data_IF_928157307882
#
_entry.id   IF_928157307882
#
_cell.length_a   1.000
_cell.length_b   1.000
_cell.length_c   1.000
_cell.angle_alpha   90.00
_cell.angle_beta   90.00
_cell.angle_gamma   90.00
#
_symmetry.space_group_name_H-M   'P 1'
#
loop_
_entity.id
_entity.type
_entity.pdbx_description
1 polymer ?
#
# COMPACT_ATOMS: atom_id res chain seq x y z
N UNK A 1 -27.76 38.10 24.86
CA UNK A 1 -29.10 37.07 24.68
C UNK A 1 -29.63 37.28 23.58
N UNK A 2 -29.47 36.27 22.29
CA UNK A 2 -29.86 36.18 21.14
C UNK A 2 -31.42 35.80 21.20
N UNK A 3 -32.15 36.98 20.61
CA UNK A 3 -34.01 36.32 20.42
C UNK A 3 -33.29 36.14 19.07
N UNK A 4 -33.60 34.92 18.45
CA UNK A 4 -34.03 34.13 17.62
C UNK A 4 -35.17 34.44 17.08
N UNK A 5 -36.18 34.79 16.15
CA UNK A 5 -37.32 35.20 16.15
C UNK A 5 -37.53 33.59 15.88
N UNK A 6 -39.20 33.45 16.04
CA UNK A 6 -39.31 32.01 15.41
C UNK A 6 -39.92 31.38 13.66
N UNK A 7 -39.47 32.68 13.27
CA UNK A 7 -39.90 32.66 11.79
C UNK A 7 -38.41 32.48 11.01
N UNK A 8 -37.23 32.58 12.24
CA UNK A 8 -36.26 31.78 11.27
C UNK A 8 -35.81 32.12 10.13
N UNK A 9 -36.12 33.01 9.46
CA UNK A 9 -35.40 33.86 8.06
C UNK A 9 -34.08 33.77 8.08
N UNK A 10 -32.99 33.03 7.76
CA UNK A 10 -31.57 33.41 7.63
C UNK A 10 -31.26 34.73 7.73
N UNK A 11 -32.19 35.69 7.35
CA UNK A 11 -32.21 37.22 7.06
C UNK A 11 -32.51 38.12 8.36
N UNK A 12 -33.10 37.27 9.51
CA UNK A 12 -32.82 37.83 10.97
C UNK A 12 -31.84 37.40 11.87
N UNK A 13 -31.08 36.29 11.51
CA UNK A 13 -30.21 35.95 12.21
C UNK A 13 -28.94 36.32 11.80
N UNK A 14 -29.03 36.78 10.25
CA UNK A 14 -27.46 37.81 10.12
C UNK A 14 -28.09 39.38 10.61
N UNK A 15 -29.15 39.54 10.78
CA UNK A 15 -29.53 40.88 11.74
C UNK A 15 -29.03 41.45 12.91
N UNK A 16 -28.63 40.23 13.57
CA UNK A 16 -28.41 39.94 14.62
C UNK A 16 -26.55 40.90 14.92
N UNK A 17 -26.12 40.22 13.78
CA UNK A 17 -24.92 41.01 14.11
C UNK A 17 -24.65 43.11 13.82
N UNK A 18 -25.61 43.35 13.69
CA UNK A 18 -26.19 44.63 13.30
C UNK A 18 -25.46 45.23 12.02
N UNK A 19 -24.97 44.10 10.82
CA UNK A 19 -24.18 44.30 9.54
C UNK A 19 -25.26 44.47 8.36
N UNK A 20 -26.63 44.63 8.77
CA UNK A 20 -27.48 44.26 8.02
C UNK A 20 -27.07 42.58 6.84
N UNK A 21 -27.69 42.67 5.73
CA UNK A 21 -27.78 40.69 5.10
C UNK A 21 -26.11 41.33 4.22
N UNK A 22 -25.54 40.71 5.38
CA UNK A 22 -24.47 40.38 4.35
C UNK A 22 -24.18 39.13 3.50
N UNK A 23 -24.29 37.97 4.17
CA UNK A 23 -24.62 36.42 4.13
C UNK A 23 -25.07 35.89 4.06
N UNK A 24 -25.76 34.65 3.19
CA UNK A 24 -26.86 33.42 3.49
C UNK A 24 -26.27 32.94 4.58
N UNK A 25 -27.28 31.64 5.42
CA UNK A 25 -26.70 31.03 6.76
C UNK A 25 -25.36 30.22 5.51
N UNK A 26 -25.87 29.70 4.54
CA UNK A 26 -25.41 28.80 3.69
C UNK A 26 -23.53 29.30 3.50
N UNK A 27 -23.87 30.80 3.24
CA UNK A 27 -22.62 31.54 2.94
C UNK A 27 -21.25 31.67 4.00
N UNK A 28 -21.91 31.85 5.08
CA UNK A 28 -21.57 32.04 6.82
C UNK A 28 -20.72 30.09 6.88
N UNK A 29 -21.56 29.26 6.65
CA UNK A 29 -21.30 27.68 6.71
C UNK A 29 -19.52 27.86 5.68
N UNK A 30 -20.00 27.95 4.45
CA UNK A 30 -19.15 27.72 3.30
C UNK A 30 -17.81 28.78 3.59
N UNK A 31 -17.43 29.52 4.53
CA UNK A 31 -16.71 30.40 4.92
C UNK A 31 -16.06 29.70 6.44
N UNK A 32 -16.40 29.05 6.78
CA UNK A 32 -16.15 28.53 8.21
C UNK A 32 -15.84 27.17 8.16
N UNK A 33 -16.11 26.30 6.89
CA UNK A 33 -15.90 25.16 6.56
C UNK A 33 -15.04 24.99 5.42
N UNK A 34 -13.83 24.24 5.92
CA UNK A 34 -12.51 24.18 4.89
C UNK A 34 -13.03 22.18 4.15
N UNK A 35 -13.30 22.80 3.33
CA UNK A 35 -13.44 21.51 2.38
C UNK A 35 -13.02 21.26 1.00
N UNK A 36 -11.75 21.99 1.32
CA UNK A 36 -10.66 22.10 0.16
C UNK A 36 -10.19 20.74 -0.09
N UNK A 37 -9.49 19.73 0.66
CA UNK A 37 -9.30 18.93 0.41
C UNK A 37 -10.21 17.39 -0.12
N UNK A 38 -11.65 17.54 0.02
CA UNK A 38 -12.51 16.67 -0.82
C UNK A 38 -12.67 17.27 -1.93
N UNK A 39 -12.20 18.84 -2.16
CA UNK A 39 -13.12 19.04 -3.32
C UNK A 39 -12.01 18.85 -4.29
N UNK A 40 -11.04 18.79 -4.37
CA UNK A 40 -9.77 18.35 -4.94
C UNK A 40 -9.23 16.83 -4.96
N UNK A 41 -9.83 16.05 -3.94
CA UNK A 41 -9.95 14.35 -4.03
C UNK A 41 -11.14 14.33 -5.42
N UNK A 42 -12.39 14.93 -5.22
CA UNK A 42 -13.58 14.59 -5.67
C UNK A 42 -12.97 15.04 -7.46
N UNK A 43 -12.80 15.95 -7.19
CA UNK A 43 -11.91 16.75 -9.08
C UNK A 43 -11.04 15.66 -9.50
N UNK A 44 -9.95 14.92 -8.66
CA UNK A 44 -9.23 14.28 -9.41
C UNK A 44 -9.61 12.64 -9.38
N UNK A 45 -10.76 12.75 -8.75
CA UNK A 45 -11.28 11.29 -9.09
C UNK A 45 -12.13 11.16 -10.17
N UNK A 46 -13.29 12.10 -10.78
CA UNK A 46 -14.34 12.24 -11.50
C UNK A 46 -13.90 11.38 -13.10
N UNK A 47 -12.77 11.78 -13.35
CA UNK A 47 -12.89 11.42 -14.71
C UNK A 47 -12.45 9.60 -14.67
N UNK A 48 -12.45 9.12 -12.96
CA UNK A 48 -12.11 7.66 -13.22
C UNK A 48 -12.91 6.55 -12.82
N UNK A 49 -13.61 7.67 -11.68
CA UNK A 49 -15.04 6.69 -11.14
C UNK A 49 -16.12 7.27 -12.40
N UNK A 50 -16.05 8.29 -12.99
CA UNK A 50 -17.40 8.34 -13.99
C UNK A 50 -18.03 7.30 -14.53
N UNK A 51 -16.97 6.01 -15.16
CA UNK A 51 -17.67 4.57 -15.88
C UNK A 51 -18.55 4.14 -14.40
N UNK A 52 -17.77 3.91 -13.54
CA UNK A 52 -18.81 3.37 -12.50
C UNK A 52 -20.03 4.01 -12.11
N UNK A 53 -20.17 5.14 -11.85
CA UNK A 53 -21.01 6.31 -11.57
C UNK A 53 -22.31 5.45 -12.79
N UNK A 54 -21.60 6.30 -13.69
CA UNK A 54 -22.53 6.30 -15.25
C UNK A 54 -23.02 4.61 -15.38
N UNK A 55 -22.58 3.26 -14.90
CA UNK A 55 -22.70 1.88 -14.88
C UNK A 55 -24.33 1.87 -13.84
N UNK A 56 -23.54 2.19 -12.93
CA UNK A 56 -24.65 1.82 -11.53
C UNK A 56 -25.96 2.79 -11.52
N UNK A 57 -26.16 3.92 -12.49
CA UNK A 57 -26.95 4.87 -12.53
C UNK A 57 -27.91 4.27 -13.97
N UNK A 58 -27.55 3.73 -14.53
CA UNK A 58 -28.22 3.03 -15.54
C UNK A 58 -28.74 1.71 -15.47
N UNK A 59 -27.88 1.03 -14.19
CA UNK A 59 -29.00 -0.60 -13.72
C UNK A 59 -29.70 -0.06 -12.38
N UNK A 60 -29.91 1.54 -11.63
CA UNK A 60 -30.73 1.34 -11.33
C UNK A 60 -32.25 1.42 -11.62
N UNK A 61 -32.76 0.65 -10.80
CA UNK A 61 -34.41 0.16 -10.63
C UNK A 61 -34.88 0.51 -9.56
N UNK A 62 -35.44 1.40 -9.66
CA UNK A 62 -36.74 1.96 -8.97
C UNK A 62 -37.00 3.74 -9.17
N UNK A 63 -38.06 4.28 -7.78
CA UNK A 63 -38.16 5.60 -7.95
C UNK A 63 -37.03 6.53 -7.98
N UNK A 64 -37.00 7.15 -8.96
CA UNK A 64 -35.98 8.56 -9.40
C UNK A 64 -36.19 9.11 -8.30
N UNK A 65 -36.81 9.10 -7.19
CA UNK A 65 -36.13 10.51 -6.52
C UNK A 65 -35.46 8.99 -5.26
N UNK A 66 -34.83 7.64 -5.51
CA UNK A 66 -33.64 7.48 -4.76
C UNK A 66 -32.64 8.32 -4.50
N UNK A 67 -31.77 8.09 -3.96
CA UNK A 67 -30.51 8.76 -4.47
C UNK A 67 -29.40 8.60 -5.59
N UNK A 68 -29.29 9.77 -5.98
CA UNK A 68 -28.04 9.48 -7.43
C UNK A 68 -27.07 8.74 -7.02
N UNK A 69 -26.45 8.32 -7.68
CA UNK A 69 -25.31 7.13 -7.27
C UNK A 69 -23.83 8.07 -7.27
N UNK A 70 -23.79 9.17 -7.74
CA UNK A 70 -23.17 10.19 -7.82
C UNK A 70 -22.62 11.08 -6.44
N UNK A 71 -23.73 10.84 -5.66
CA UNK A 71 -24.53 11.65 -4.16
C UNK A 71 -22.99 11.09 -3.06
N UNK A 72 -23.98 9.11 -3.30
CA UNK A 72 -23.81 8.10 -3.01
C UNK A 72 -22.40 7.87 -2.80
N UNK A 73 -21.37 7.95 -4.12
CA UNK A 73 -19.76 7.64 -4.17
C UNK A 73 -19.30 9.14 -3.94
N UNK A 74 -19.68 10.39 -3.72
CA UNK A 74 -19.08 11.54 -3.20
C UNK A 74 -19.52 11.53 -1.95
N UNK A 75 -20.07 11.03 -0.95
CA UNK A 75 -20.76 11.00 -0.02
C UNK A 75 -19.99 9.90 0.85
N UNK A 76 -19.71 9.10 0.59
CA UNK A 76 -18.66 7.73 0.41
C UNK A 76 -17.19 8.16 0.76
N UNK A 77 -16.67 8.45 -0.37
CA UNK A 77 -15.44 9.54 -0.31
C UNK A 77 -15.15 10.87 0.79
N UNK A 78 -15.99 11.28 1.17
CA UNK A 78 -16.38 12.22 2.15
C UNK A 78 -15.85 11.62 3.22
N UNK A 79 -16.28 10.21 3.62
CA UNK A 79 -16.00 9.42 4.47
C UNK A 79 -14.56 9.11 4.68
N UNK A 80 -13.87 8.54 3.66
CA UNK A 80 -12.20 8.48 3.63
C UNK A 80 -11.61 9.72 3.94
N UNK A 81 -12.17 10.76 3.28
CA UNK A 81 -11.10 12.19 3.29
C UNK A 81 -11.30 13.04 4.70
N UNK A 82 -12.26 12.81 5.61
CA UNK A 82 -12.32 13.32 6.77
C UNK A 82 -12.27 11.89 8.07
N UNK A 83 -11.62 10.78 7.66
CA UNK A 83 -11.52 9.95 8.67
C UNK A 83 -12.90 9.41 9.33
N UNK A 84 -13.94 9.19 9.00
CA UNK A 84 -15.49 8.47 8.86
C UNK A 84 -15.25 7.14 8.67
N UNK A 85 -14.92 6.24 9.11
CA UNK A 85 -15.10 4.95 8.63
C UNK A 85 -16.49 4.19 8.60
N UNK A 86 -16.90 4.85 10.01
CA UNK A 86 -18.29 4.52 10.75
C UNK A 86 -19.55 4.82 9.78
N UNK A 87 -20.43 4.17 8.75
CA UNK A 87 -21.87 4.96 8.25
C UNK A 87 -22.64 5.31 9.08
N UNK A 88 -22.66 5.08 10.61
CA UNK A 88 -23.40 5.88 11.39
C UNK A 88 -22.75 7.54 11.19
N UNK A 89 -21.74 7.43 11.74
CA UNK A 89 -21.11 8.54 12.06
C UNK A 89 -20.95 9.94 10.77
N UNK A 90 -21.06 9.53 9.66
CA UNK A 90 -20.81 9.92 8.18
C UNK A 90 -22.16 10.20 8.06
N UNK A 91 -23.16 9.79 8.22
CA UNK A 91 -24.60 9.88 7.97
C UNK A 91 -25.02 10.98 9.41
N UNK A 92 -24.16 11.00 10.70
CA UNK A 92 -24.63 11.82 11.25
C UNK A 92 -23.52 13.29 10.93
N UNK A 93 -22.25 13.10 10.28
CA UNK A 93 -22.01 14.60 10.20
C UNK A 93 -22.63 15.07 8.78
N UNK A 94 -23.18 14.00 7.66
CA UNK A 94 -23.87 14.62 7.37
C UNK A 94 -25.16 15.77 7.39
N UNK A 95 -25.64 15.06 8.13
CA UNK A 95 -27.13 15.55 8.84
C UNK A 95 -26.40 17.19 9.63
N UNK A 96 -25.12 17.41 10.30
CA UNK A 96 -24.91 18.89 10.86
C UNK A 96 -24.35 19.38 9.95
N UNK A 97 -23.49 18.74 9.50
CA UNK A 97 -22.72 20.04 8.06
C UNK A 97 -22.78 20.02 7.19
N UNK A 98 -24.11 21.31 6.50
CA UNK A 98 -24.62 22.01 5.25
C UNK A 98 -23.51 22.30 4.32
N UNK A 99 -22.60 22.72 4.53
CA UNK A 99 -21.77 22.74 3.51
C UNK A 99 -21.22 21.21 2.94
N UNK A 100 -20.64 20.11 3.75
CA UNK A 100 -20.60 19.36 3.40
C UNK A 100 -21.86 18.90 2.64
N UNK A 101 -22.89 18.78 3.21
CA UNK A 101 -24.03 18.07 2.36
C UNK A 101 -23.84 18.98 1.24
N UNK A 102 -24.28 20.09 0.71
CA UNK A 102 -24.12 20.94 -0.68
C UNK A 102 -22.99 20.22 -1.64
N UNK A 103 -22.20 20.46 -0.47
CA UNK A 103 -20.61 19.39 -1.71
C UNK A 103 -21.17 17.73 -2.61
N UNK A 104 -21.43 16.99 -1.48
CA UNK A 104 -21.77 16.03 -2.13
C UNK A 104 -23.30 16.29 -3.11
N UNK A 105 -23.85 16.77 -2.79
CA UNK A 105 -25.09 17.27 -3.56
C UNK A 105 -26.35 16.54 -2.73
N UNK A 106 -26.31 16.67 -1.92
CA UNK A 106 -28.10 16.18 -0.68
C UNK A 106 -28.22 17.74 -0.54
N UNK A 107 -29.58 18.34 -0.84
CA UNK A 107 -30.05 19.17 -1.00
C UNK A 107 -30.52 19.61 0.94
N UNK A 108 -30.81 18.89 1.25
CA UNK A 108 -31.88 19.00 2.76
C UNK A 108 -30.97 17.98 4.31
N UNK A 109 -31.50 18.39 5.41
CA UNK A 109 -31.08 17.17 6.48
C UNK A 109 -32.20 16.08 5.81
N UNK A 110 -33.47 16.14 5.66
CA UNK A 110 -34.10 15.31 5.49
C UNK A 110 -34.09 14.27 4.37
N UNK A 111 -33.47 14.88 3.29
CA UNK A 111 -32.44 14.09 2.46
C UNK A 111 -31.24 13.38 2.63
N UNK A 112 -30.77 13.11 3.90
CA UNK A 112 -29.82 12.60 4.01
C UNK A 112 -29.74 11.22 3.73
N UNK A 113 -29.19 9.88 3.40
CA UNK A 113 -29.19 8.69 3.14
C UNK A 113 -28.96 8.31 4.20
N UNK A 114 -29.75 7.12 4.78
CA UNK A 114 -29.67 5.87 5.65
C UNK A 114 -29.22 4.78 5.94
N UNK A 115 -28.50 4.44 6.93
CA UNK A 115 -27.75 3.81 6.86
C UNK A 115 -27.58 2.34 5.85
N UNK A 116 -29.18 1.93 5.58
CA UNK A 116 -29.13 0.30 4.96
C UNK A 116 -28.52 0.96 3.36
N UNK A 117 -28.93 2.42 2.86
CA UNK A 117 -28.57 2.50 1.52
C UNK A 117 -27.30 2.81 1.76
N UNK A 118 -26.43 3.10 2.86
CA UNK A 118 -24.63 2.99 2.44
C UNK A 118 -24.43 1.45 2.02
N UNK A 119 -25.44 0.86 3.01
CA UNK A 119 -25.04 -0.65 2.86
C UNK A 119 -25.30 -1.38 1.24
N UNK A 120 -26.45 -1.17 1.18
CA UNK A 120 -26.71 -1.49 -0.46
C UNK A 120 -26.00 -1.01 -1.80
N UNK A 121 -25.67 -0.16 -1.39
CA UNK A 121 -24.43 1.13 -2.36
C UNK A 121 -23.24 -0.06 -2.41
N UNK A 122 -22.55 -0.44 -1.10
CA UNK A 122 -21.00 -1.09 -0.79
C UNK A 122 -21.65 -2.00 -1.68
N UNK A 123 -22.54 -2.80 -1.21
CA UNK A 123 -22.98 -4.46 -2.31
C UNK A 123 -23.10 -4.34 -3.32
N UNK A 124 -23.66 -3.56 -4.23
CA UNK A 124 -23.72 -3.24 -5.33
C UNK A 124 -22.56 -2.73 -6.04
N UNK A 125 -21.37 -1.68 -5.65
CA UNK A 125 -19.96 -2.09 -5.70
C UNK A 125 -18.96 -3.02 -5.63
N UNK A 126 -19.64 -3.79 -4.40
CA UNK A 126 -18.90 -5.77 -4.51
C UNK A 126 -19.03 -6.72 -5.32
N UNK A 127 -20.61 -6.63 -6.64
CA UNK A 127 -20.53 -7.31 -7.60
C UNK A 127 -19.44 -7.18 -8.51
N UNK A 128 -19.52 -7.84 -8.84
CA UNK A 128 -17.97 -8.48 -9.49
C UNK A 128 -17.71 -7.25 -10.78
N UNK A 129 -18.56 -7.44 -11.37
CA UNK A 129 -18.19 -5.71 -12.72
C UNK A 129 -18.62 -4.48 -12.59
N UNK A 130 -18.62 -4.25 -10.97
CA UNK A 130 -18.52 -2.97 -10.46
C UNK A 130 -17.49 -2.92 -9.69
N UNK A 131 -16.90 -4.22 -9.05
CA UNK A 131 -16.11 -4.21 -8.96
C UNK A 131 -14.43 -3.69 -9.69
N UNK A 132 -14.49 -4.73 -10.73
CA UNK A 132 -13.06 -4.62 -12.04
C UNK A 132 -13.67 -3.00 -12.47
N UNK A 133 -14.55 -2.43 -12.21
CA UNK A 133 -14.76 -1.16 -12.56
C UNK A 133 -13.77 -0.27 -11.62
N UNK A 134 -13.76 -0.17 -10.33
CA UNK A 134 -12.68 0.24 -9.20
C UNK A 134 -11.57 -0.15 -9.49
N UNK A 135 -11.29 -1.70 -10.35
CA UNK A 135 -10.06 -1.55 -10.19
C UNK A 135 -9.45 -0.90 -11.23
N UNK A 136 -10.12 -0.96 -12.16
CA UNK A 136 -9.85 -0.20 -13.83
C UNK A 136 -9.25 1.26 -13.39
N UNK A 137 -10.60 2.18 -12.52
CA UNK A 137 -9.92 3.18 -11.73
C UNK A 137 -8.81 3.33 -10.90
N UNK A 138 -8.56 2.42 -10.05
CA UNK A 138 -7.11 2.56 -10.01
C UNK A 138 -6.19 2.55 -10.33
N UNK A 139 -6.37 1.42 -11.44
CA UNK A 139 -5.13 1.17 -12.50
C UNK A 139 -4.74 2.56 -13.46
N UNK A 140 -5.85 3.60 -13.66
CA UNK A 140 -5.96 4.48 -15.05
C UNK A 140 -5.16 5.66 -13.61
N UNK A 141 -5.51 5.68 -12.24
CA UNK A 141 -4.71 6.85 -11.29
C UNK A 141 -3.84 6.48 -11.69
N UNK A 142 -3.26 5.18 -11.76
CA UNK A 142 -1.83 4.88 -11.39
C UNK A 142 -0.80 4.95 -12.29
N UNK A 143 -1.44 5.00 -13.65
CA UNK A 143 -0.92 5.45 -15.35
C UNK A 143 -1.26 7.06 -15.30
N UNK A 144 -1.76 7.56 -14.55
CA UNK A 144 -1.85 9.35 -14.03
C UNK A 144 -0.53 9.75 -13.90
N UNK A 145 -0.73 8.71 -12.75
CA UNK A 145 0.73 8.81 -11.90
C UNK A 145 2.04 8.57 -12.49
N UNK A 146 2.10 8.02 -13.64
CA UNK A 146 3.22 7.66 -14.06
C UNK A 146 3.70 8.79 -14.97
N UNK A 147 2.47 9.21 -15.27
CA UNK A 147 2.72 10.48 -16.39
C UNK A 147 3.38 12.19 -15.86
N UNK A 148 3.15 12.20 -14.34
CA UNK A 148 2.98 13.29 -13.59
C UNK A 148 4.58 12.80 -12.87
N UNK A 149 5.02 11.95 -12.39
CA UNK A 149 6.14 11.55 -11.07
C UNK A 149 6.96 10.63 -12.44
N UNK A 150 7.77 11.49 -12.56
CA UNK A 150 9.12 10.99 -13.38
C UNK A 150 9.55 9.73 -12.62
N UNK A 151 10.12 8.50 -12.94
CA UNK A 151 10.49 7.14 -12.82
C UNK A 151 9.79 6.58 -11.56
N UNK A 152 8.23 6.82 -11.61
CA UNK A 152 7.25 5.88 -10.34
C UNK A 152 7.37 4.66 -10.95
N UNK A 153 7.71 3.88 -10.33
CA UNK A 153 7.37 2.47 -10.67
C UNK A 153 8.68 1.75 -10.78
N UNK A 154 10.10 2.54 -10.82
CA UNK A 154 11.45 1.76 -11.02
C UNK A 154 12.14 1.01 -9.79
N UNK A 155 11.70 1.82 -8.19
CA UNK A 155 12.01 0.79 -7.03
C UNK A 155 10.59 0.08 -6.11
N UNK A 156 10.24 -0.96 -6.97
CA UNK A 156 9.12 -1.22 -6.36
C UNK A 156 9.19 -2.30 -4.98
N UNK A 157 8.54 -2.00 -4.06
CA UNK A 157 8.47 -2.65 -2.68
C UNK A 157 6.97 -3.46 -2.71
N UNK A 158 7.22 -5.00 -2.31
CA UNK A 158 6.06 -5.65 -2.07
C UNK A 158 5.60 -5.52 -0.22
N UNK A 159 4.61 -5.68 0.52
CA UNK A 159 4.76 -6.21 1.71
C UNK A 159 2.99 -6.26 1.97
N UNK A 160 2.81 -7.31 2.81
CA UNK A 160 1.33 -7.31 3.04
C UNK A 160 1.62 -7.05 4.19
N UNK A 161 -0.08 -6.50 4.79
CA UNK A 161 -0.76 -5.80 5.72
C UNK A 161 -2.48 -6.47 6.61
N UNK A 162 -2.13 -6.95 7.64
CA UNK A 162 -3.58 -7.35 8.30
C UNK A 162 -4.65 -6.56 8.64
N UNK A 163 -6.13 -7.21 7.86
CA UNK A 163 -7.41 -6.33 7.87
C UNK A 163 -7.94 -7.17 8.73
N UNK A 164 -8.80 -6.97 9.84
CA UNK A 164 -9.84 -7.52 10.70
C UNK A 164 -11.07 -7.32 9.90
N UNK A 165 -11.53 -8.46 9.78
CA UNK A 165 -12.64 -8.59 9.52
C UNK A 165 -13.70 -8.49 10.57
N UNK A 166 -15.37 -8.02 9.96
CA UNK A 166 -15.90 -7.22 11.42
C UNK A 166 -16.73 -8.34 11.64
N UNK A 167 -15.96 -9.88 11.94
CA UNK A 167 -16.65 -10.91 12.48
C UNK A 167 -15.68 -11.51 13.77
N UNK A 168 -16.32 -12.07 14.31
CA UNK A 168 -15.32 -12.75 15.68
C UNK A 168 -14.77 -13.97 15.34
N UNK A 169 -14.69 -14.41 13.88
CA UNK A 169 -14.05 -15.95 13.68
C UNK A 169 -15.21 -17.20 14.19
N UNK A 170 -15.62 -16.97 15.21
CA UNK A 170 -16.35 -18.29 15.92
C UNK A 170 -17.73 -18.86 14.91
N UNK A 171 -17.77 -19.69 14.88
CA UNK A 171 -19.01 -20.15 14.37
C UNK A 171 -20.44 -20.29 15.08
N UNK A 172 -21.14 -19.83 14.37
CA UNK A 172 -22.47 -20.26 14.84
C UNK A 172 -22.97 -21.57 15.54
N UNK A 173 -22.80 -21.31 16.77
CA UNK A 173 -23.93 -23.10 17.07
C UNK A 173 -24.74 -23.83 16.63
N UNK A 174 -25.79 -23.28 16.10
CA UNK A 174 -26.65 -23.38 15.18
C UNK A 174 -26.76 -24.01 14.03
N UNK A 175 -25.68 -23.13 12.98
CA UNK A 175 -25.48 -23.53 11.81
C UNK A 175 -24.15 -24.29 11.09
N UNK A 176 -23.05 -23.80 12.58
CA UNK A 176 -21.76 -24.27 12.19
C UNK A 176 -21.06 -23.51 11.33
N UNK A 177 -21.86 -22.09 10.72
CA UNK A 177 -21.14 -21.20 9.79
C UNK A 177 -20.90 -20.28 10.43
N UNK A 178 -19.25 -19.60 9.80
CA UNK A 178 -18.62 -18.20 10.32
C UNK A 178 -19.35 -16.95 10.02
N UNK A 179 -19.64 -16.09 10.31
CA UNK A 179 -20.43 -14.87 9.85
C UNK A 179 -19.46 -14.14 8.48
N UNK A 180 -18.41 -14.36 8.67
CA UNK A 180 -17.53 -14.62 7.19
C UNK A 180 -16.86 -15.59 7.04
N UNK A 181 -17.45 -16.37 5.44
CA UNK A 181 -16.84 -17.40 5.89
C UNK A 181 -15.55 -17.54 4.49
N UNK A 182 -15.61 -16.51 4.51
CA UNK A 182 -14.15 -15.76 3.30
C UNK A 182 -13.13 -15.59 4.04
N UNK A 183 -13.32 -15.08 4.94
CA UNK A 183 -12.05 -15.15 6.20
C UNK A 183 -11.52 -15.60 7.02
N UNK A 184 -10.21 -15.60 6.93
CA UNK A 184 -9.05 -17.02 7.29
C UNK A 184 -8.62 -16.06 8.99
N UNK A 185 -8.00 -17.59 9.75
CA UNK A 185 -7.37 -16.83 10.36
C UNK A 185 -5.65 -16.43 9.95
N UNK A 186 -5.01 -15.63 10.69
CA UNK A 186 -4.02 -15.10 10.56
C UNK A 186 -3.09 -14.86 11.76
N UNK A 187 -1.80 -15.31 11.94
CA UNK A 187 -0.63 -15.33 12.64
C UNK A 187 0.27 -15.01 12.47
N UNK A 188 0.90 -13.51 13.05
CA UNK A 188 2.31 -13.05 13.18
C UNK A 188 2.85 -13.11 14.49
N UNK A 189 4.18 -14.03 14.24
CA UNK A 189 4.70 -14.29 15.42
C UNK A 189 6.34 -12.59 15.24
N UNK A 190 6.36 -12.32 16.33
CA UNK A 190 6.69 -11.01 16.50
C UNK A 190 8.09 -11.32 17.35
N UNK A 191 9.56 -11.38 17.12
CA UNK A 191 10.35 -11.11 18.71
C UNK A 191 10.21 -9.92 19.06
N UNK A 192 9.99 -9.47 20.36
CA UNK A 192 10.57 -8.36 21.09
C UNK A 192 11.65 -8.40 21.78
N UNK A 193 12.27 -7.32 22.23
CA UNK A 193 13.10 -6.98 23.59
C UNK A 193 12.78 -6.33 24.06
N UNK A 194 12.57 -6.98 25.71
CA UNK A 194 12.10 -6.41 27.04
C UNK A 194 13.22 -5.39 27.00
N UNK A 195 12.64 -4.52 27.82
CA UNK A 195 13.61 -3.04 28.63
C UNK A 195 14.56 -3.93 29.21
N UNK A 196 14.56 -5.04 29.77
CA UNK A 196 15.58 -5.97 30.73
C UNK A 196 16.77 -6.93 29.74
N UNK A 197 16.73 -7.25 28.49
CA UNK A 197 17.04 -7.44 27.49
C UNK A 197 16.58 -9.17 26.85
N UNK A 198 15.54 -9.51 27.72
CA UNK A 198 14.88 -10.80 27.25
C UNK A 198 14.46 -10.86 25.86
N UNK A 199 14.46 -11.91 24.91
CA UNK A 199 13.70 -11.80 24.05
C UNK A 199 12.13 -12.71 23.98
N UNK A 200 10.94 -11.80 24.43
CA UNK A 200 9.58 -12.19 23.90
C UNK A 200 9.38 -12.56 22.50
N UNK A 201 8.50 -13.52 22.58
CA UNK A 201 7.89 -14.45 21.22
C UNK A 201 6.12 -13.41 21.57
N UNK A 202 6.32 -12.65 20.65
CA UNK A 202 4.84 -11.68 20.78
C UNK A 202 3.70 -12.35 19.30
N UNK A 203 3.24 -13.05 20.00
CA UNK A 203 2.06 -13.88 18.50
C UNK A 203 0.66 -12.99 18.77
N UNK A 204 0.71 -12.16 17.43
CA UNK A 204 -0.57 -11.06 16.95
C UNK A 204 -1.94 -12.74 16.10
N UNK A 205 -2.96 -13.02 16.30
CA UNK A 205 -3.78 -13.16 15.73
C UNK A 205 -4.90 -12.45 15.33
N UNK A 206 -5.31 -12.94 14.28
CA UNK A 206 -6.75 -11.89 13.77
C UNK A 206 -7.39 -12.99 12.87
N UNK A 207 -8.49 -12.40 12.79
CA UNK A 207 -9.41 -13.38 11.91
C UNK A 207 -9.53 -11.74 10.71
N UNK A 208 -9.68 -12.29 9.76
CA UNK A 208 -10.13 -11.25 8.51
C UNK A 208 -9.22 -11.85 7.02
N UNK A 209 -8.59 -10.59 6.57
CA UNK A 209 -7.71 -10.87 5.49
C UNK A 209 -6.40 -10.31 5.30
N UNK A 210 -5.43 -10.57 4.33
CA UNK A 210 -4.33 -9.88 4.15
C UNK A 210 -4.66 -8.76 2.99
N UNK A 211 -4.46 -7.88 3.30
CA UNK A 211 -3.78 -6.83 2.10
C UNK A 211 -2.74 -6.92 1.65
N UNK A 212 -1.87 -7.37 0.33
CA UNK A 212 -0.68 -7.31 -0.46
C UNK A 212 -0.41 -5.77 -1.23
N UNK A 213 0.07 -4.85 -0.93
CA UNK A 213 0.50 -4.14 -1.64
C UNK A 213 1.62 -4.27 -2.45
N UNK A 214 1.68 -3.52 -4.03
CA UNK A 214 2.86 -3.45 -4.49
C UNK A 214 2.84 -1.85 -4.20
N UNK A 215 4.33 -1.26 -3.91
CA UNK A 215 4.47 0.41 -3.55
C UNK A 215 5.73 0.85 -4.46
N UNK A 216 5.86 2.28 -4.93
CA UNK A 216 6.71 2.43 -5.38
C UNK A 216 7.52 3.57 -4.01
N UNK A 217 8.82 2.72 -3.90
CA UNK A 217 9.06 3.13 -2.54
C UNK A 217 10.44 4.58 -2.84
N UNK A 218 9.89 5.11 -4.35
CA UNK A 218 10.66 6.66 -3.97
C UNK A 218 9.32 7.79 -3.66
N UNK A 219 8.49 7.36 -4.26
CA UNK A 219 7.06 8.47 -4.12
C UNK A 219 6.33 8.19 -3.25
N UNK A 220 6.22 6.59 -2.15
CA UNK A 220 5.55 5.96 -1.56
C UNK A 220 4.03 6.02 -1.78
N UNK A 221 3.73 5.54 -3.27
CA UNK A 221 2.30 5.15 -3.24
C UNK A 221 2.32 3.82 -3.77
N UNK A 222 0.94 3.23 -3.80
CA UNK A 222 0.67 2.06 -4.17
C UNK A 222 0.15 1.86 -5.47
N UNK A 223 0.64 1.09 -6.23
CA UNK A 223 0.75 0.83 -7.44
C UNK A 223 0.02 -0.37 -7.98
N UNK A 224 0.06 -1.51 -6.87
CA UNK A 224 -0.90 -3.05 -6.97
C UNK A 224 -1.09 -2.89 -5.41
N UNK A 225 -2.27 -4.06 -5.61
CA UNK A 225 -3.00 -4.68 -4.14
C UNK A 225 -3.77 -5.49 -4.64
N UNK A 226 -3.44 -6.83 -3.81
CA UNK A 226 -4.51 -7.71 -3.89
C UNK A 226 -4.98 -8.00 -2.16
N UNK A 227 -6.21 -8.58 -2.12
CA UNK A 227 -7.06 -9.27 -0.90
C UNK A 227 -7.14 -10.21 -1.14
N UNK A 228 -6.83 -11.18 0.22
CA UNK A 228 -6.71 -12.67 0.25
C UNK A 228 -7.03 -13.14 1.89
N UNK A 229 -7.51 -14.01 2.45
CA UNK A 229 -7.64 -14.70 3.33
C UNK A 229 -6.50 -14.37 4.21
N UNK A 230 -6.54 -14.36 5.48
CA UNK A 230 -5.32 -14.01 6.23
C UNK A 230 -4.47 -15.07 6.81
N UNK A 231 -5.07 -16.38 6.33
CA UNK A 231 -3.98 -17.72 6.18
C UNK A 231 -3.60 -18.13 4.74
N UNK A 232 -3.61 -17.00 3.74
CA UNK A 232 -2.81 -16.86 2.52
C UNK A 232 -1.09 -16.66 2.71
N UNK A 233 -0.32 -17.83 1.85
CA UNK A 233 0.91 -17.35 1.83
C UNK A 233 1.21 -16.35 0.58
N UNK A 234 2.00 -15.32 1.66
CA UNK A 234 2.78 -13.64 0.94
C UNK A 234 3.98 -14.64 0.19
N UNK A 235 4.61 -15.50 0.33
CA UNK A 235 5.71 -15.81 -0.42
C UNK A 235 4.95 -15.93 -2.13
N UNK A 236 4.16 -16.95 -2.26
CA UNK A 236 3.45 -17.31 -3.28
C UNK A 236 2.58 -15.92 -4.54
N UNK A 237 2.64 -14.74 -3.35
CA UNK A 237 1.71 -13.68 -4.36
C UNK A 237 2.83 -12.67 -4.94
N UNK A 238 4.08 -13.01 -4.84
CA UNK A 238 5.01 -12.08 -5.44
C UNK A 238 4.79 -12.47 -7.06
N UNK A 239 5.09 -13.36 -7.77
CA UNK A 239 5.13 -13.68 -8.82
C UNK A 239 3.32 -13.05 -9.54
N UNK A 240 2.68 -13.78 -8.92
CA UNK A 240 1.27 -13.76 -9.94
C UNK A 240 1.11 -11.98 -9.70
N UNK A 241 1.56 -10.85 -8.62
CA UNK A 241 0.94 -9.31 -8.74
C UNK A 241 2.35 -9.01 -9.66
N UNK A 242 3.21 -9.02 -9.83
CA UNK A 242 4.00 -8.52 -10.50
C UNK A 242 4.09 -8.55 -11.88
N UNK A 243 3.28 -9.97 -12.43
CA UNK A 243 3.17 -10.33 -13.69
C UNK A 243 1.78 -9.76 -14.30
N UNK A 244 0.57 -9.79 -12.95
CA UNK A 244 -0.51 -8.92 -13.05
C UNK A 244 -0.44 -7.15 -13.48
N UNK A 245 0.44 -6.81 -12.97
CA UNK A 245 1.03 -5.16 -12.82
C UNK A 245 1.52 -5.13 -13.50
N UNK A 246 2.62 -6.17 -14.79
CA UNK A 246 3.56 -5.99 -15.77
C UNK A 246 2.01 -5.86 -16.91
N UNK A 247 1.43 -6.76 -17.05
CA UNK A 247 0.40 -6.84 -17.70
C UNK A 247 -0.52 -5.34 -17.96
N UNK A 248 -0.82 -4.73 -16.75
CA UNK A 248 -1.98 -3.78 -16.92
C UNK A 248 -1.07 -2.54 -16.98
N UNK A 249 0.85 -2.82 -17.06
CA UNK A 249 1.66 -1.33 -17.06
C UNK A 249 2.70 -1.83 -17.63
N UNK A 250 2.76 -2.35 -19.11
CA UNK A 250 3.85 -2.50 -20.17
C UNK A 250 4.99 -2.08 -20.01
N UNK A 251 4.79 -0.43 -20.08
CA UNK A 251 5.82 1.01 -20.34
C UNK A 251 6.26 0.87 -18.96
N UNK A 252 5.79 0.14 -17.22
CA UNK A 252 6.53 0.33 -16.54
C UNK A 252 7.65 0.38 -16.29
N UNK A 253 8.95 0.85 -16.22
CA UNK A 253 10.34 0.52 -15.57
C UNK A 253 10.44 -0.19 -14.61
N UNK A 254 10.66 -1.86 -14.66
CA UNK A 254 10.71 -1.94 -13.40
C UNK A 254 12.01 -2.26 -13.06
N UNK A 255 13.19 -1.60 -11.95
CA UNK A 255 14.93 -2.24 -12.07
C UNK A 255 14.96 -2.80 -10.69
N UNK A 256 13.79 -2.57 -9.71
CA UNK A 256 14.12 -3.27 -8.31
C UNK A 256 12.85 -3.85 -7.93
N UNK A 257 13.39 -5.07 -7.21
CA UNK A 257 11.73 -5.92 -6.27
C UNK A 257 12.59 -5.45 -4.92
N UNK A 258 11.71 -5.04 -3.89
CA UNK A 258 11.88 -5.14 -2.94
C UNK A 258 11.52 -5.64 -1.63
N UNK A 259 11.52 -6.63 -0.87
CA UNK A 259 10.90 -7.46 -0.04
C UNK A 259 10.95 -7.79 1.13
N UNK A 260 10.38 -7.91 2.15
CA UNK A 260 11.13 -8.82 3.29
C UNK A 260 11.37 -10.11 3.43
N UNK A 261 11.85 -10.79 4.17
CA UNK A 261 12.31 -12.46 4.09
C UNK A 261 10.98 -13.43 4.37
N UNK A 262 9.72 -12.64 4.20
CA UNK A 262 8.48 -13.37 4.02
C UNK A 262 8.62 -13.90 2.41
N UNK A 263 9.07 -13.13 1.65
CA UNK A 263 9.10 -13.81 0.17
C UNK A 263 10.21 -13.73 -0.75
N UNK A 264 11.19 -14.85 0.36
CA UNK A 264 12.70 -15.09 0.66
C UNK A 264 12.70 -16.74 0.21
N UNK A 265 12.54 -16.97 -1.07
CA UNK A 265 12.57 -18.20 -1.92
C UNK A 265 13.76 -18.26 -3.56
N UNK A 266 13.84 -19.08 -3.77
CA UNK A 266 14.56 -19.15 -5.64
C UNK A 266 13.58 -19.21 -5.99
N UNK A 267 12.46 -19.41 -5.64
CA UNK A 267 11.55 -19.27 -7.26
C UNK A 267 11.38 -17.69 -7.51
N UNK A 268 11.18 -16.93 -6.35
CA UNK A 268 10.96 -14.85 -6.64
C UNK A 268 11.82 -14.40 -6.74
N UNK A 269 13.26 -15.12 -6.62
CA UNK A 269 14.58 -14.27 -7.01
C UNK A 269 14.43 -14.91 -8.62
N UNK A 270 14.40 -15.89 -8.84
CA UNK A 270 14.49 -16.36 -10.76
C UNK A 270 13.28 -15.23 -11.28
N UNK A 271 12.18 -15.60 -10.69
CA UNK A 271 10.91 -14.68 -11.21
C UNK A 271 11.13 -13.59 -11.47
N UNK A 272 12.01 -12.86 -10.67
CA UNK A 272 12.27 -10.64 -10.53
C UNK A 272 13.27 -10.90 -11.94
N UNK A 273 14.72 -11.59 -11.37
CA UNK A 273 15.27 -11.69 -12.52
C UNK A 273 15.26 -12.07 -14.23
N UNK A 274 14.22 -13.61 -14.47
CA UNK A 274 14.01 -13.57 -15.84
C UNK A 274 13.14 -13.01 -16.14
N UNK A 275 11.91 -13.24 -15.70
CA UNK A 275 10.80 -12.33 -16.05
C UNK A 275 10.34 -11.17 -15.93
N UNK A 276 11.00 -10.30 -14.89
CA UNK A 276 10.79 -9.07 -14.46
C UNK A 276 12.32 -8.04 -15.19
N UNK A 277 13.26 -8.78 -15.14
CA UNK A 277 14.35 -8.35 -15.61
C UNK A 277 14.88 -7.39 -14.73
N UNK A 278 15.14 -7.36 -13.67
CA UNK A 278 14.92 -6.81 -12.41
C UNK A 278 16.06 -7.09 -11.81
N UNK A 279 16.05 -6.48 -10.28
CA UNK A 279 16.52 -6.50 -9.62
C UNK A 279 16.24 -7.02 -7.63
N UNK A 280 16.07 -8.39 -7.08
CA UNK A 280 15.86 -8.98 -6.27
C UNK A 280 16.62 -8.40 -5.25
N UNK A 281 15.92 -7.64 -4.49
CA UNK A 281 16.32 -7.03 -3.04
C UNK A 281 15.77 -7.93 -2.02
N UNK A 282 15.75 -8.72 -1.91
CA UNK A 282 14.60 -9.91 -0.84
C UNK A 282 15.95 -10.35 0.39
N UNK A 283 15.19 -10.00 1.57
CA UNK A 283 15.93 -9.89 2.64
C UNK A 283 15.82 -11.45 2.82
N UNK A 284 17.25 -12.36 2.73
CA UNK A 284 17.21 -13.60 3.19
C UNK A 284 16.78 -14.34 4.06
N UNK A 285 16.53 -15.12 4.37
CA UNK A 285 15.85 -15.81 6.06
C UNK A 285 17.10 -16.61 5.83
N UNK A 286 17.73 -16.87 7.65
CA UNK A 286 19.06 -17.06 7.97
C UNK A 286 18.86 -18.12 8.97
N UNK A 287 18.89 -19.22 9.37
CA UNK A 287 19.12 -20.19 9.88
C UNK A 287 20.11 -20.08 11.42
N UNK A 288 21.51 -19.85 11.12
CA UNK A 288 22.06 -19.38 12.14
C UNK A 288 23.02 -18.01 12.14
N UNK A 289 22.91 -17.18 10.93
CA UNK A 289 23.64 -15.65 11.22
C UNK A 289 24.12 -15.72 9.64
N UNK A 290 24.04 -13.70 9.36
CA UNK A 290 24.70 -13.57 8.46
C UNK A 290 26.09 -13.94 8.30
N UNK A 291 26.71 -14.84 8.90
CA UNK A 291 28.34 -14.58 8.93
C UNK A 291 28.25 -16.38 9.04
N UNK A 292 27.54 -17.21 9.43
CA UNK A 292 27.60 -18.45 9.42
C UNK A 292 28.12 -19.07 7.99
N UNK A 293 28.77 -19.91 8.17
CA UNK A 293 29.49 -20.22 6.58
C UNK A 293 28.75 -21.54 6.89
N UNK A 294 28.87 -21.70 5.34
CA UNK A 294 27.86 -23.09 4.46
C UNK A 294 28.58 -23.46 3.07
N UNK A 295 28.56 -24.49 3.00
CA UNK A 295 29.14 -25.19 1.83
C UNK A 295 27.70 -25.01 0.46
N UNK A 296 27.72 -24.59 -0.51
CA UNK A 296 26.81 -24.94 -1.57
C UNK A 296 27.96 -25.75 -2.59
N UNK A 297 27.02 -26.26 -3.52
CA UNK A 297 27.54 -26.84 -4.86
C UNK A 297 28.62 -26.08 -5.77
N UNK A 298 28.56 -24.69 -4.99
CA UNK A 298 29.71 -23.61 -6.22
C UNK A 298 30.75 -23.34 -5.30
N UNK A 299 30.64 -22.71 -4.04
CA UNK A 299 31.67 -22.54 -3.26
C UNK A 299 31.31 -22.65 -1.86
N UNK A 300 32.59 -22.35 -0.66
CA UNK A 300 32.40 -22.52 0.27
C UNK A 300 32.25 -20.71 0.88
N UNK A 301 30.91 -20.28 1.61
CA UNK A 301 30.16 -18.75 1.41
C UNK A 301 29.88 -18.87 3.19
N UNK A 302 29.40 -17.54 3.27
CA UNK A 302 28.83 -16.88 4.66
C UNK A 302 26.94 -17.83 4.20
N UNK A 303 25.75 -17.75 5.11
CA UNK A 303 24.76 -17.65 4.62
C UNK A 303 24.26 -16.63 3.80
N UNK A 304 24.84 -15.43 3.99
CA UNK A 304 24.21 -14.14 2.64
C UNK A 304 24.80 -14.74 1.27
N UNK A 305 25.80 -15.53 1.15
CA UNK A 305 26.43 -15.91 0.36
C UNK A 305 27.63 -14.99 0.00
N UNK A 306 29.02 -14.63 0.43
CA UNK A 306 30.00 -13.99 0.67
C UNK A 306 30.70 -14.98 0.30
N UNK A 307 31.65 -15.66 -0.46
CA UNK A 307 32.39 -16.51 -0.76
C UNK A 307 33.78 -16.32 -0.04
N UNK A 308 34.02 -16.95 0.86
CA UNK A 308 35.13 -17.63 1.87
C UNK A 308 36.32 -18.31 1.15
N UNK A 309 37.86 -17.52 0.89
CA UNK A 309 39.03 -18.19 0.31
C UNK A 309 39.15 -19.11 1.67
N UNK A 310 40.17 -19.90 0.65
CA UNK A 310 40.66 -20.97 1.17
C UNK A 310 41.29 -21.08 2.71
N UNK A 311 42.11 -19.67 3.22
CA UNK A 311 42.47 -19.67 4.41
C UNK A 311 41.14 -18.47 5.12
N UNK A 312 40.00 -19.42 4.82
CA UNK A 312 39.03 -19.15 5.68
C UNK A 312 38.56 -17.54 5.92
N UNK A 313 39.10 -16.30 4.87
CA UNK A 313 38.74 -15.20 4.99
C UNK A 313 37.66 -14.94 4.25
N UNK A 314 36.62 -13.81 4.49
CA UNK A 314 35.19 -13.52 3.34
C UNK A 314 36.29 -12.51 2.29
N UNK A 315 35.45 -13.27 1.00
CA UNK A 315 36.33 -12.28 0.03
C UNK A 315 34.99 -11.23 -0.18
N UNK A 316 35.61 -9.95 -1.42
CA UNK A 316 35.69 -8.74 -1.33
C UNK A 316 34.37 -8.30 -2.19
N UNK A 317 33.39 -8.21 -2.53
CA UNK A 317 32.68 -7.89 -3.84
C UNK A 317 32.99 -6.90 -4.42
N UNK A 318 33.25 -7.24 -5.81
CA UNK A 318 33.77 -6.71 -6.99
C UNK A 318 33.21 -6.14 -8.20
N UNK A 319 31.39 -6.55 -7.69
CA UNK A 319 30.51 -5.89 -8.74
C UNK A 319 29.82 -7.61 -9.65
N UNK A 320 29.40 -7.09 -10.66
CA UNK A 320 28.66 -7.96 -11.85
C UNK A 320 29.28 -7.88 -12.97
N UNK A 321 29.93 -8.89 -13.70
CA UNK A 321 30.22 -9.09 -14.43
C UNK A 321 29.47 -9.54 -15.64
N UNK A 322 28.73 -9.42 -16.76
CA UNK A 322 27.60 -10.49 -17.52
C UNK A 322 26.51 -11.13 -16.06
N UNK A 323 26.63 -12.48 -16.12
CA UNK A 323 25.81 -13.31 -15.44
C UNK A 323 26.28 -14.10 -14.38
N UNK A 324 27.39 -12.93 -13.87
CA UNK A 324 28.33 -13.41 -13.19
C UNK A 324 28.12 -12.68 -11.80
N UNK A 325 28.50 -12.58 -10.43
CA UNK A 325 28.99 -11.76 -9.68
C UNK A 325 30.48 -12.11 -9.20
N UNK A 326 31.32 -11.44 -9.13
CA UNK A 326 32.72 -11.28 -9.08
C UNK A 326 32.97 -10.85 -7.32
N UNK A 327 34.04 -11.84 -6.73
CA UNK A 327 34.68 -11.35 -5.59
C UNK A 327 35.78 -11.34 -5.79
N UNK A 328 36.43 -10.55 -4.46
CA UNK A 328 38.36 -10.18 -4.98
C UNK A 328 38.71 -10.55 -3.63
N UNK A 329 40.43 -11.42 -3.93
CA UNK A 329 40.70 -11.62 -2.48
C UNK A 329 41.06 -10.33 -1.40
N UNK A 330 40.26 -10.67 -0.46
CA UNK A 330 40.29 -9.25 0.84
C UNK A 330 41.84 -9.10 1.22
N UNK A 331 42.67 -9.99 1.17
CA UNK A 331 44.11 -9.07 1.62
C UNK A 331 44.92 -7.99 -0.04
N UNK A 332 44.23 -8.58 -1.29
CA UNK A 332 44.53 -7.27 -1.65
C UNK A 332 43.61 -6.39 -1.78
N UNK A 333 42.66 -6.54 -2.01
CA UNK A 333 41.87 -4.82 -1.73
C UNK A 333 41.85 -4.08 -0.62
N UNK A 334 42.13 -4.66 0.86
CA UNK A 334 42.53 -4.31 2.34
C UNK A 334 44.23 -3.85 2.30
N UNK A 335 44.94 -4.13 1.43
CA UNK A 335 46.28 -3.90 1.38
C UNK A 335 46.92 -4.23 2.90
N UNK A 336 46.76 -5.64 3.02
CA UNK A 336 46.70 -6.40 4.13
C UNK A 336 47.73 -7.54 3.91
N UNK A 337 48.62 -7.82 4.74
CA UNK A 337 49.22 -9.47 4.48
C UNK A 337 48.27 -10.13 4.66
N UNK A 338 48.65 -11.35 3.70
CA UNK A 338 47.74 -12.82 3.47
C UNK A 338 48.65 -13.80 3.90
N UNK A 339 48.10 -14.79 4.34
CA UNK A 339 48.38 -16.09 5.02
C UNK A 339 48.37 -17.11 4.02
N UNK A 340 47.83 -16.76 3.09
CA UNK A 340 47.45 -18.14 2.12
C UNK A 340 49.38 -18.51 1.45
N UNK A 341 49.51 -19.62 1.56
CA UNK A 341 51.04 -20.13 0.98
C UNK A 341 50.58 -19.94 -1.17
N UNK A 342 51.36 -20.14 -1.34
CA UNK A 342 51.33 -19.91 -2.77
C UNK A 342 50.77 -20.74 -3.88
N UNK A 343 51.02 -22.16 -3.36
CA UNK A 343 50.50 -22.81 -3.71
C UNK A 343 48.78 -22.98 -4.03
N UNK A 344 48.14 -22.28 -3.05
CA UNK A 344 46.56 -22.50 -2.91
C UNK A 344 46.19 -21.55 -3.19
N UNK A 345 46.63 -20.73 -3.73
CA UNK A 345 46.32 -18.92 -4.32
C UNK A 345 46.69 -18.45 -5.76
N UNK A 346 46.58 -17.45 -6.03
CA UNK A 346 46.79 -16.19 -7.02
C UNK A 346 48.21 -15.76 -7.13
N UNK A 347 48.58 -16.24 -7.91
CA UNK A 347 50.15 -15.26 -7.87
C UNK A 347 50.15 -13.39 -8.26
N UNK A 348 48.74 -13.69 -9.02
CA UNK A 348 48.65 -12.04 -9.63
C UNK A 348 48.72 -10.70 -8.45
N UNK A 349 48.89 -10.06 -8.75
CA UNK A 349 49.04 -8.29 -7.97
C UNK A 349 47.51 -8.41 -8.08
N UNK A 350 46.42 -8.58 -8.76
CA UNK A 350 45.50 -8.60 -8.62
C UNK A 350 44.42 -9.37 -7.20
N UNK A 351 45.56 -9.99 -7.08
CA UNK A 351 44.78 -11.64 -6.37
C UNK A 351 43.72 -12.24 -6.62
N UNK A 352 43.51 -13.10 -6.02
CA UNK A 352 42.42 -14.02 -6.46
C UNK A 352 41.15 -13.46 -7.05
N UNK A 353 40.50 -13.53 -7.98
CA UNK A 353 39.15 -13.45 -8.30
C UNK A 353 38.13 -14.87 -8.07
N UNK A 354 37.44 -14.83 -7.78
CA UNK A 354 36.28 -15.48 -7.59
C UNK A 354 34.88 -15.31 -8.52
N UNK A 355 34.39 -15.92 -9.50
CA UNK A 355 33.24 -15.82 -10.28
C UNK A 355 31.83 -16.70 -9.96
N UNK A 356 31.08 -15.80 -9.40
CA UNK A 356 29.03 -17.07 -9.19
C UNK A 356 28.74 -16.64 -10.42
N UNK A 357 28.34 -17.55 -10.89
CA UNK A 357 26.69 -17.39 -12.05
C UNK A 357 25.65 -17.12 -11.11
N UNK A 358 25.00 -16.46 -11.29
CA UNK A 358 23.79 -15.71 -10.75
C UNK A 358 22.63 -17.18 -10.66
N UNK A 359 22.61 -17.29 -12.31
CA UNK A 359 21.70 -18.31 -12.04
C UNK A 359 21.58 -19.83 -11.70
N UNK A 360 22.99 -19.97 -10.94
CA UNK A 360 23.21 -21.17 -10.04
C UNK A 360 22.87 -21.43 -9.06
N UNK A 361 22.38 -20.23 -8.26
CA UNK A 361 21.69 -19.97 -6.85
C UNK A 361 21.33 -18.00 -6.91
N UNK A 362 20.18 -18.64 -7.59
CA UNK A 362 19.60 -17.16 -7.85
C UNK A 362 19.38 -16.15 -6.28
N UNK A 363 18.74 -17.02 -5.27
CA UNK A 363 18.59 -16.62 -3.71
C UNK A 363 19.50 -16.29 -3.05
N UNK A 364 20.60 -16.48 -3.56
CA UNK A 364 21.94 -16.98 -2.47
C UNK A 364 22.76 -15.50 -3.14
N UNK A 365 22.60 -15.62 -4.76
CA UNK A 365 23.37 -14.72 -5.16
C UNK A 365 22.89 -13.58 -6.26
N UNK A 366 21.89 -13.06 -6.11
CA UNK A 366 20.46 -12.13 -6.73
C UNK A 366 20.93 -10.80 -7.87
N UNK A 367 21.97 -11.25 -7.85
CA UNK A 367 22.36 -10.26 -8.82
C UNK A 367 23.16 -8.80 -8.56
N UNK A 368 23.20 -8.50 -7.02
CA UNK A 368 24.29 -7.91 -6.37
C UNK A 368 24.25 -8.76 -4.98
N UNK A 369 25.69 -8.82 -4.18
CA UNK A 369 25.36 -8.82 -2.92
C UNK A 369 25.12 -8.19 -1.71
N UNK A 370 24.46 -9.21 -0.97
CA UNK A 370 23.48 -8.42 -0.22
C UNK A 370 24.94 -7.96 1.29
N UNK A 371 25.52 -7.99 1.18
CA UNK A 371 26.97 -7.70 2.15
C UNK A 371 27.45 -6.52 1.21
N UNK A 372 26.83 -5.25 0.14
CA UNK A 372 27.47 -4.40 -0.27
C UNK A 372 26.79 -3.17 -0.26
N UNK A 373 27.16 -2.16 -0.23
CA UNK A 373 26.67 -0.72 0.38
C UNK A 373 25.54 -0.57 -0.12
N UNK A 374 25.40 -0.75 -1.52
CA UNK A 374 24.40 -0.62 -2.77
C UNK A 374 23.30 -1.24 -2.52
N UNK A 375 23.21 -3.04 -2.23
CA UNK A 375 22.04 -3.69 -1.42
C UNK A 375 21.81 -3.06 -0.27
N UNK A 376 22.07 -2.71 0.70
CA UNK A 376 21.87 -1.90 1.92
C UNK A 376 21.08 -0.84 1.84
N UNK A 377 21.42 0.28 0.84
CA UNK A 377 20.64 1.35 0.73
C UNK A 377 19.37 1.34 -0.01
N UNK A 378 19.46 0.08 -0.97
CA UNK A 378 18.07 0.16 -2.09
C UNK A 378 17.40 -0.81 -0.73
N UNK A 379 17.68 -1.47 0.21
CA UNK A 379 17.04 -2.25 1.13
C UNK A 379 16.05 -0.82 1.87
N UNK A 380 16.64 -0.22 2.29
CA UNK A 380 16.26 0.58 3.45
C UNK A 380 15.45 1.44 2.41
N UNK A 381 15.16 1.55 1.39
CA UNK A 381 13.50 2.09 0.92
C UNK A 381 12.31 0.97 1.01
N UNK A 382 12.57 -0.27 1.37
CA UNK A 382 11.37 -1.09 1.93
C UNK A 382 10.85 -0.49 3.50
N UNK A 383 11.17 0.53 3.64
CA UNK A 383 10.20 1.86 4.73
C UNK A 383 9.00 2.47 4.25
N UNK A 384 9.41 2.62 2.76
CA UNK A 384 8.04 2.78 1.98
C UNK A 384 7.11 2.35 2.59
N UNK A 385 6.91 0.98 2.03
CA UNK A 385 6.00 0.28 2.75
C UNK A 385 5.22 0.17 3.74
N UNK A 386 5.91 0.33 4.68
CA UNK A 386 5.83 -0.04 6.58
C UNK A 386 5.18 1.78 6.28
N UNK A 387 5.22 2.90 5.63
CA UNK A 387 4.77 3.48 5.97
C UNK A 387 3.46 4.29 5.07
N UNK A 388 3.64 3.75 4.12
CA UNK A 388 2.38 3.84 2.79
C UNK A 388 1.08 2.63 3.97
N UNK A 389 1.23 1.28 4.76
CA UNK A 389 0.73 0.78 5.06
C UNK A 389 0.29 1.54 6.42
N UNK A 390 1.31 2.73 7.27
CA UNK A 390 0.70 3.41 8.30
C UNK A 390 -0.71 4.41 8.47
N UNK A 391 0.09 4.98 6.36
CA UNK A 391 -0.86 5.86 6.26
C UNK A 391 -2.14 5.42 5.94
N UNK A 392 -2.46 4.02 5.37
CA UNK A 392 -3.65 3.16 4.97
C UNK A 392 -4.52 2.86 6.51
N UNK A 393 -3.73 2.63 7.46
CA UNK A 393 -4.27 2.57 9.12
C UNK A 393 -4.48 3.39 9.65
N UNK A 394 -3.72 4.82 9.66
CA UNK A 394 -3.45 5.88 10.93
C UNK A 394 -4.70 6.55 10.24
N UNK A 395 -4.34 6.89 8.57
CA UNK A 395 -4.93 8.18 8.18
C UNK A 395 -6.75 7.75 7.30
N UNK A 396 -6.26 6.58 7.04
CA UNK A 396 -7.83 6.13 6.16
C UNK A 396 -8.16 4.68 6.98
N UNK A 397 -7.67 4.96 8.43
CA UNK A 397 -8.71 3.90 8.90
C UNK A 397 -9.12 2.56 8.74
N UNK A 398 -8.14 1.93 8.16
CA UNK A 398 -8.45 0.66 7.31
C UNK A 398 -8.79 -0.67 8.43
N UNK A 399 -8.36 0.06 9.52
CA UNK A 399 -8.47 -1.08 10.76
C UNK A 399 -9.79 -1.05 11.37
N UNK A 400 -10.72 0.54 10.89
CA UNK A 400 -11.70 0.72 11.81
C UNK A 400 -13.33 0.24 11.18
N UNK A 401 -12.70 -0.41 10.11
CA UNK A 401 -14.04 -1.22 8.84
C UNK A 401 -14.81 -2.18 9.76
N UNK A 402 -16.35 -1.76 9.14
CA UNK A 402 -17.02 -2.18 9.77
C UNK A 402 -17.96 -3.46 8.37
N UNK A 403 -17.48 -4.21 7.80
CA UNK A 403 -17.90 -4.64 6.66
C UNK A 403 -17.47 -6.37 6.98
N UNK A 404 -18.38 -7.45 5.87
CA UNK A 404 -17.47 -8.62 5.71
C UNK A 404 -17.58 -8.90 4.22
N UNK A 405 -17.23 -9.90 4.24
CA UNK A 405 -16.70 -10.97 2.49
C UNK A 405 -15.83 -10.25 1.67
N UNK A 406 -14.85 -10.90 1.18
CA UNK A 406 -13.96 -10.98 0.69
C UNK A 406 -13.93 -8.93 -0.18
N UNK A 407 -15.32 -9.26 -0.97
CA UNK A 407 -15.68 -8.38 -2.24
C UNK A 407 -15.71 -6.72 -1.58
N UNK A 408 -16.58 -6.88 -0.43
CA UNK A 408 -16.84 -5.80 0.61
C UNK A 408 -15.56 -5.05 1.20
N UNK A 409 -14.99 -5.74 1.42
CA UNK A 409 -13.18 -4.86 1.95
C UNK A 409 -12.71 -5.23 0.95
N UNK A 410 -12.47 -5.94 -0.44
CA UNK A 410 -11.89 -4.77 -1.71
C UNK A 410 -12.76 -3.82 -1.82
N UNK A 411 -13.83 -3.55 -2.29
CA UNK A 411 -13.78 -2.30 -2.29
C UNK A 411 -13.47 -0.76 -1.32
N UNK A 412 -13.61 -1.61 0.08
CA UNK A 412 -13.28 -0.69 1.18
C UNK A 412 -11.63 -0.12 0.80
N UNK A 413 -10.68 -1.08 0.53
CA UNK A 413 -9.59 -0.56 0.14
C UNK A 413 -9.33 -0.13 -0.94
N UNK A 414 -9.97 -0.64 -2.05
CA UNK A 414 -9.75 0.46 -3.33
C UNK A 414 -10.30 1.79 -3.42
N UNK A 415 -11.53 2.17 -1.91
CA UNK A 415 -11.73 3.37 -1.79
C UNK A 415 -10.37 4.18 -1.30
N UNK A 416 -9.55 3.19 -1.03
CA UNK A 416 -8.78 4.13 0.36
C UNK A 416 -7.52 4.35 -0.56
N UNK A 417 -7.37 3.12 -1.28
CA UNK A 417 -6.11 3.73 -2.15
C UNK A 417 -6.57 5.06 -3.45
N UNK A 418 -7.83 4.89 -3.54
CA UNK A 418 -8.20 6.20 -4.54
C UNK A 418 -8.20 7.26 -4.01
N UNK A 419 -8.44 7.68 -2.72
CA UNK A 419 -8.24 8.78 -2.14
C UNK A 419 -6.82 8.78 -1.82
N UNK A 420 -6.04 7.86 -1.61
CA UNK A 420 -4.34 8.58 -1.49
C UNK A 420 -3.92 8.42 -3.04
N UNK A 421 -4.11 7.75 -4.00
CA UNK A 421 -4.08 8.73 -5.35
C UNK A 421 -4.41 9.83 -5.85
N UNK A 422 -5.58 9.92 -5.89
CA UNK A 422 -6.41 11.16 -5.89
C UNK A 422 -5.41 12.06 -5.30
N UNK A 423 -4.98 12.40 -3.96
CA UNK A 423 -4.34 13.32 -3.17
C UNK A 423 -2.93 13.32 -4.04
N UNK A 424 -2.37 12.60 -4.04
CA UNK A 424 -1.03 12.82 -4.90
C UNK A 424 -1.59 13.09 -6.39
N UNK A 425 -2.28 13.28 -7.72
CA UNK A 425 -2.60 13.26 -8.16
C UNK A 425 -3.21 15.31 -7.92
N UNK A 426 -3.94 15.40 -7.10
CA UNK A 426 -3.66 16.60 -6.65
C UNK A 426 -2.44 17.31 -6.49
N UNK A 427 -1.73 17.08 -5.42
CA UNK A 427 -0.45 17.71 -5.14
C UNK A 427 0.62 17.73 -6.36
N UNK A 428 0.52 16.52 -7.51
CA UNK A 428 1.71 16.88 -8.67
C UNK A 428 0.81 17.53 -9.16
N UNK A 429 -0.06 17.87 -10.04
CA UNK A 429 -0.73 18.77 -10.85
C UNK A 429 -0.74 20.10 -9.94
N UNK A 430 -0.53 20.37 -8.84
CA UNK A 430 -0.32 21.56 -8.13
C UNK A 430 1.11 21.92 -8.14
N UNK A 431 2.02 21.17 -8.65
CA UNK A 431 3.83 21.17 -8.76
C UNK A 431 3.90 21.25 -7.62
N UNK A 432 3.43 20.37 -6.78
CA UNK A 432 3.53 20.08 -4.96
C UNK A 432 4.22 18.96 -4.88
N UNK A 433 5.88 18.44 -5.48
CA UNK A 433 6.12 16.85 -5.68
C UNK A 433 6.67 16.43 -4.27
N UNK A 434 6.95 16.83 -3.56
CA UNK A 434 7.35 16.65 -1.98
C UNK A 434 6.23 15.93 -1.26
N UNK A 435 4.84 16.90 -1.44
CA UNK A 435 3.90 16.71 -0.66
C UNK A 435 2.99 15.79 -1.42
N UNK A 436 2.99 14.58 -2.47
CA UNK A 436 2.90 13.92 -3.10
C UNK A 436 2.49 12.30 -2.19
N UNK A 437 3.35 12.36 -1.25
CA UNK A 437 3.19 11.14 -0.18
C UNK A 437 2.31 11.61 0.80
N UNK A 438 1.64 12.81 0.99
CA UNK A 438 1.04 13.72 2.09
C UNK A 438 0.00 13.44 1.76
N UNK A 439 -0.63 12.55 2.23
CA UNK A 439 -2.41 13.10 2.84
C UNK A 439 -3.24 13.80 3.34
N UNK A 440 -2.45 14.26 4.44
CA UNK A 440 -2.64 15.37 5.13
C UNK A 440 -2.45 16.70 4.28
N UNK A 441 -1.54 17.06 3.66
CA UNK A 441 -0.95 17.87 2.68
C UNK A 441 -2.13 18.66 2.05
N UNK A 442 -3.23 18.45 1.98
CA UNK A 442 -4.27 19.14 0.87
C UNK A 442 -4.75 19.65 2.14
N UNK A 443 -4.38 19.80 3.59
CA UNK A 443 -5.66 20.59 4.91
C UNK A 443 -4.35 21.68 5.10
N UNK A 444 -3.22 22.28 4.52
CA UNK A 444 -2.99 23.25 4.54
C UNK A 444 -2.92 24.62 3.54
#
# INVERSE_FOLDING_TARGET
MVVINATNEPEEFMSYYGQGRLFTFEDFCDEHDDNTRLVLVLSALEPYLGPVVWKLERERIGRRNSYPVDVMMKSFLAGWVYQIPVKNELIRELRRNGSLRRLVGIESMAKVPQAWQFSRFISRLAEDANLALLEAAFERCVEKLRELLPGLGRNLGIDGTSVASWSSGMRNERTGLRSDPEAGWGIRERRKKSKDGKVEKVVKKWFGYLVTLIVDCDYELPVGFDVSPANSSEMTKLPDMFDELREKHPEMDIRTVIADAGYDSGANCTHVLSELAALPIIKMRLDEGPDAECRTSICRCTELGVPICDEGSKMRYAGRDGDYLKWRCPAVVEDRACACTIDNCSTSAYGRVLKVRIADDPRRFPGISRDSKKWKRLYGKRGACERVNGRLKNYLLLDEQRVRRKAKVTVQIAMSLLVMLASAISMAKLDKLEDVRRIVALAA
#
